data_IF_751203547427
#
_entry.id   IF_751203547427
#
_cell.length_a   1.000
_cell.length_b   1.000
_cell.length_c   1.000
_cell.angle_alpha   90.00
_cell.angle_beta   90.00
_cell.angle_gamma   90.00
#
_symmetry.space_group_name_H-M   'P 1'
#
loop_
_entity.id
_entity.type
_entity.pdbx_description
1 polymer ?
#
# COMPACT_ATOMS: atom_id res chain seq x y z
N UNK A 1 25.86 -4.19 1.08
CA UNK A 1 25.49 -4.65 0.05
C UNK A 1 25.81 -3.14 -1.37
N UNK A 2 26.51 -4.10 -1.93
CA UNK A 2 26.61 -3.33 -3.12
C UNK A 2 25.89 -3.06 -4.70
N UNK A 3 24.74 -2.30 -4.53
CA UNK A 3 23.72 -2.64 -5.22
C UNK A 3 24.31 -1.50 -6.83
N UNK A 4 25.20 -0.94 -6.89
CA UNK A 4 25.61 -0.15 -7.61
C UNK A 4 24.54 0.79 -7.83
N UNK A 5 23.70 1.43 -7.09
CA UNK A 5 22.92 2.44 -7.38
C UNK A 5 23.49 4.03 -7.27
N UNK A 6 24.59 4.10 -6.58
CA UNK A 6 24.93 5.57 -6.67
C UNK A 6 24.77 6.14 -7.55
N UNK A 7 24.25 7.80 -7.30
CA UNK A 7 23.69 8.56 -8.17
C UNK A 7 22.40 8.69 -9.06
N UNK A 8 21.97 7.56 -8.73
CA UNK A 8 20.40 7.25 -9.21
C UNK A 8 19.45 8.04 -8.68
N UNK A 9 18.17 7.96 -8.96
CA UNK A 9 16.75 8.32 -7.77
C UNK A 9 15.96 7.56 -7.92
N UNK A 10 15.83 7.61 -6.54
CA UNK A 10 14.39 6.50 -5.80
C UNK A 10 13.28 7.23 -5.40
N UNK A 11 11.84 6.40 -5.77
CA UNK A 11 10.52 7.08 -4.94
C UNK A 11 10.49 5.51 -3.84
N UNK A 12 10.70 5.98 -2.61
CA UNK A 12 10.34 4.73 -1.58
C UNK A 12 8.47 5.39 -0.99
N UNK A 13 7.51 4.77 -1.46
CA UNK A 13 6.21 4.61 -0.98
C UNK A 13 6.55 3.68 0.45
N UNK A 14 5.56 4.17 1.77
CA UNK A 14 5.42 3.92 2.79
C UNK A 14 6.41 4.26 3.77
N UNK A 15 7.19 5.12 2.98
CA UNK A 15 8.85 5.49 3.83
C UNK A 15 8.83 5.97 5.33
N UNK A 16 7.97 6.15 5.85
CA UNK A 16 7.59 6.46 7.43
C UNK A 16 7.51 5.60 8.38
N UNK A 17 7.87 4.11 8.10
CA UNK A 17 7.89 3.18 8.80
C UNK A 17 8.32 1.54 8.41
N UNK A 18 8.87 1.07 9.32
CA UNK A 18 8.97 -0.80 8.67
C UNK A 18 10.01 -0.96 7.90
N UNK A 19 9.82 -1.76 6.76
CA UNK A 19 10.52 -2.36 5.61
C UNK A 19 10.93 -0.79 4.86
N UNK A 20 9.33 0.00 4.59
CA UNK A 20 9.90 1.22 3.72
C UNK A 20 10.64 2.43 3.83
N UNK A 21 10.87 2.39 5.67
CA UNK A 21 11.90 3.34 5.89
C UNK A 21 13.05 2.62 5.96
N UNK A 22 13.29 1.15 6.52
CA UNK A 22 15.15 0.54 6.32
C UNK A 22 14.95 0.28 4.40
N UNK A 23 14.35 0.72 3.86
CA UNK A 23 14.57 0.43 2.36
C UNK A 23 14.75 2.17 2.15
N UNK A 24 14.40 3.06 2.21
CA UNK A 24 14.60 4.49 2.19
C UNK A 24 16.12 4.74 2.52
N UNK A 25 16.16 4.14 3.59
CA UNK A 25 17.88 4.49 4.61
C UNK A 25 18.89 3.98 3.79
N UNK A 26 18.50 2.65 3.35
CA UNK A 26 19.78 1.94 2.46
C UNK A 26 20.20 2.47 1.35
N UNK A 27 19.21 2.71 0.54
CA UNK A 27 19.12 3.83 -0.77
C UNK A 27 20.32 5.12 -0.52
N UNK A 28 19.39 5.63 0.96
CA UNK A 28 20.24 7.03 0.68
C UNK A 28 21.70 6.52 1.06
N UNK A 29 22.25 5.40 2.16
CA UNK A 29 23.55 5.19 2.39
C UNK A 29 24.35 4.85 1.02
N UNK A 30 23.84 4.38 0.19
CA UNK A 30 23.98 4.34 -1.27
C UNK A 30 24.49 5.42 -2.56
N UNK A 31 23.88 6.54 -1.84
CA UNK A 31 24.27 7.72 -2.33
C UNK A 31 23.10 8.07 -3.65
N UNK A 32 21.67 7.18 -3.06
CA UNK A 32 21.02 6.91 -4.11
C UNK A 32 20.18 8.59 -3.43
N UNK A 33 19.86 9.60 -4.57
CA UNK A 33 18.48 10.52 -4.02
C UNK A 33 16.93 9.88 -4.38
N UNK A 34 16.99 10.37 -2.57
CA UNK A 34 15.93 9.16 -2.29
C UNK A 34 15.05 10.44 -2.16
N UNK A 35 13.33 10.07 -2.82
CA UNK A 35 12.00 10.85 -2.35
C UNK A 35 11.20 9.88 -1.55
N UNK A 36 10.90 10.31 -0.07
CA UNK A 36 10.48 9.74 0.35
C UNK A 36 8.63 9.94 0.80
N UNK A 37 7.80 9.52 0.62
CA UNK A 37 6.93 9.30 0.59
C UNK A 37 6.01 8.36 1.63
N UNK A 38 5.18 8.78 2.58
CA UNK A 38 4.17 8.19 3.25
C UNK A 38 2.80 8.78 3.71
N UNK A 39 2.21 7.89 3.62
CA UNK A 39 0.37 8.40 4.32
C UNK A 39 0.49 7.76 5.59
N UNK A 40 -0.03 8.32 7.05
CA UNK A 40 -0.25 7.97 7.65
C UNK A 40 -2.03 7.83 7.98
N UNK A 41 -2.59 6.92 8.23
CA UNK A 41 -4.07 6.51 8.56
C UNK A 41 -4.45 5.99 9.65
N UNK A 42 -4.71 6.55 10.79
CA UNK A 42 -5.23 5.73 12.15
C UNK A 42 -6.75 5.09 12.18
N UNK A 43 -6.40 3.89 11.95
CA UNK A 43 -7.52 3.00 12.19
C UNK A 43 -7.61 1.89 12.70
N UNK A 44 -8.57 1.92 13.80
CA UNK A 44 -9.13 1.07 15.16
C UNK A 44 -8.80 -0.55 14.53
N UNK A 45 -8.33 -1.24 15.79
CA UNK A 45 -8.75 -2.53 15.40
C UNK A 45 -9.47 -3.34 14.91
N UNK A 46 -10.65 -2.67 15.04
CA UNK A 46 -12.21 -3.24 14.44
C UNK A 46 -12.32 -2.90 13.22
N UNK A 47 -11.72 -1.83 12.84
CA UNK A 47 -11.75 -1.65 11.56
C UNK A 47 -11.09 -1.90 10.70
N UNK A 48 -9.83 -2.49 10.95
CA UNK A 48 -8.85 -3.33 10.30
C UNK A 48 -9.60 -4.92 10.05
N UNK A 49 -10.49 -5.80 10.97
CA UNK A 49 -10.83 -6.79 11.89
C UNK A 49 -12.02 -6.73 10.47
N UNK A 50 -12.92 -5.72 10.42
CA UNK A 50 -14.08 -5.46 9.30
C UNK A 50 -13.30 -5.31 7.66
N UNK A 51 -12.35 -4.89 7.48
CA UNK A 51 -11.54 -4.72 6.42
C UNK A 51 -11.66 -6.40 5.96
N UNK A 52 -10.82 -7.24 7.02
CA UNK A 52 -10.56 -8.88 6.33
C UNK A 52 -11.74 -9.61 6.53
N UNK A 53 -12.57 -9.43 7.53
CA UNK A 53 -13.87 -9.98 7.45
C UNK A 53 -14.42 -10.30 6.18
N UNK A 54 -15.04 -8.85 5.43
CA UNK A 54 -15.45 -8.36 4.51
C UNK A 54 -14.32 -8.91 3.32
N UNK A 55 -13.38 -8.74 3.30
CA UNK A 55 -12.64 -9.29 2.12
C UNK A 55 -12.70 -10.73 1.93
N UNK A 56 -12.67 -11.48 3.05
CA UNK A 56 -13.38 -13.04 3.00
C UNK A 56 -14.66 -12.85 2.62
N UNK A 57 -15.31 -12.76 2.95
CA UNK A 57 -16.77 -12.73 2.35
C UNK A 57 -16.84 -12.61 1.32
N UNK A 58 -16.46 -12.28 0.18
CA UNK A 58 -16.24 -11.57 -1.16
C UNK A 58 -15.45 -12.33 -1.74
N UNK A 59 -14.02 -13.00 -1.19
CA UNK A 59 -13.82 -14.13 -1.88
C UNK A 59 -14.47 -15.52 -2.00
N UNK A 60 -15.18 -15.56 -0.80
CA UNK A 60 -15.80 -17.19 -0.41
C UNK A 60 -16.86 -16.64 -1.24
N UNK A 61 -17.89 -15.85 -1.59
CA UNK A 61 -18.83 -15.58 -2.93
C UNK A 61 -18.15 -15.91 -3.81
N UNK A 62 -17.12 -15.49 -4.43
CA UNK A 62 -16.59 -15.77 -5.61
C UNK A 62 -15.84 -16.96 -5.92
N UNK A 63 -16.13 -18.06 -4.91
CA UNK A 63 -15.63 -19.31 -4.44
C UNK A 63 -13.98 -19.19 -4.94
N UNK A 64 -13.39 -18.20 -4.68
CA UNK A 64 -11.74 -17.69 -4.83
C UNK A 64 -10.62 -17.61 -3.77
N UNK A 65 -9.53 -17.88 -3.50
CA UNK A 65 -8.46 -17.30 -2.85
C UNK A 65 -8.96 -15.74 -2.20
N UNK A 66 -8.58 -15.16 -0.85
CA UNK A 66 -8.40 -14.31 -0.44
C UNK A 66 -7.29 -13.60 -1.37
N UNK A 67 -7.34 -11.90 -2.08
CA UNK A 67 -6.42 -11.48 -2.39
C UNK A 67 -6.51 -10.33 -2.88
N UNK A 68 -5.63 -9.59 -3.15
CA UNK A 68 -5.27 -8.00 -3.01
C UNK A 68 -6.72 -7.56 -3.08
N UNK A 69 -7.16 -7.76 -4.40
CA UNK A 69 -8.42 -6.99 -4.92
C UNK A 69 -9.17 -7.37 -3.72
N UNK A 70 -9.94 -8.46 -3.09
CA UNK A 70 -10.58 -8.59 -2.10
C UNK A 70 -10.67 -7.36 -0.95
N UNK A 71 -8.98 -7.17 -0.44
CA UNK A 71 -8.59 -6.58 0.49
C UNK A 71 -8.68 -5.16 0.09
N UNK A 72 -8.48 -4.49 -1.00
CA UNK A 72 -8.33 -3.13 -1.41
C UNK A 72 -9.91 -2.66 -1.68
N UNK A 73 -10.63 -3.64 -2.27
CA UNK A 73 -12.00 -3.56 -2.15
C UNK A 73 -12.98 -3.01 -0.90
N UNK A 74 -12.67 -3.82 0.20
CA UNK A 74 -12.69 -3.66 1.63
C UNK A 74 -12.71 -2.79 2.12
N UNK A 75 -11.20 -2.56 2.29
CA UNK A 75 -10.52 -1.28 3.08
C UNK A 75 -11.05 0.15 2.31
N UNK A 76 -11.55 0.09 0.63
CA UNK A 76 -11.84 1.22 0.23
C UNK A 76 -13.71 1.53 0.87
N UNK A 77 -14.66 0.35 1.20
CA UNK A 77 -15.55 0.47 1.53
C UNK A 77 -15.30 0.83 3.15
N UNK A 78 -14.35 0.39 4.06
CA UNK A 78 -14.19 0.86 5.54
C UNK A 78 -13.84 2.30 5.56
N UNK A 79 -12.92 2.66 4.42
CA UNK A 79 -12.63 4.10 4.77
C UNK A 79 -13.58 4.79 4.44
N UNK A 80 -14.37 4.74 3.44
CA UNK A 80 -16.00 5.79 2.89
C UNK A 80 -16.46 5.70 4.35
N UNK A 81 -17.14 4.84 4.92
CA UNK A 81 -17.61 4.69 6.12
C UNK A 81 -17.28 5.23 7.06
N UNK A 82 -15.99 5.42 7.08
CA UNK A 82 -15.40 6.79 8.24
C UNK A 82 -15.07 7.90 7.51
N UNK A 83 -15.71 8.51 6.90
CA UNK A 83 -15.69 9.69 6.50
C UNK A 83 -14.25 10.00 6.03
N UNK A 84 -13.65 8.75 5.22
CA UNK A 84 -12.01 9.47 4.53
C UNK A 84 -12.35 9.04 3.24
N UNK A 85 -13.31 9.55 2.42
CA UNK A 85 -13.14 9.41 0.83
C UNK A 85 -11.99 9.84 -0.02
N UNK A 86 -11.06 11.03 0.38
CA UNK A 86 -9.78 10.81 -0.52
C UNK A 86 -9.06 10.15 0.15
N UNK A 87 -8.84 9.33 0.91
CA UNK A 87 -8.21 7.92 1.64
C UNK A 87 -8.53 6.70 0.24
N UNK A 88 -9.94 6.45 0.61
CA UNK A 88 -10.08 5.85 -0.45
C UNK A 88 -10.41 5.90 -2.08
N UNK A 89 -10.11 6.87 -2.30
CA UNK A 89 -10.22 7.17 -3.77
C UNK A 89 -8.43 6.81 -4.11
N UNK A 90 -7.62 7.50 -3.13
CA UNK A 90 -5.67 7.39 -3.10
C UNK A 90 -6.06 5.46 -3.19
N UNK A 91 -6.58 5.00 -2.62
CA UNK A 91 -6.14 3.03 -3.15
C UNK A 91 -6.09 3.18 -4.66
N UNK A 92 -5.47 2.10 -4.59
CA UNK A 92 -5.30 1.68 -6.62
C UNK A 92 -6.43 0.97 -6.83
N UNK A 93 -6.77 1.72 -7.84
CA UNK A 93 -7.89 0.91 -8.94
C UNK A 93 -7.86 -0.63 -9.41
N UNK A 94 -8.63 -1.36 -9.57
CA UNK A 94 -7.89 -2.30 -10.06
C UNK A 94 -7.71 -3.16 -11.34
N UNK A 95 -7.03 -1.80 -11.83
CA UNK A 95 -6.58 -2.09 -13.39
C UNK A 95 -5.43 -0.96 -13.11
N UNK A 96 -4.49 -1.64 -12.87
CA UNK A 96 -2.78 -0.43 -13.66
C UNK A 96 -2.45 -2.14 -14.22
N UNK A 97 -2.65 -2.55 -14.82
CA UNK A 97 -1.07 -3.28 -15.89
C UNK A 97 -0.95 -1.99 -16.62
N UNK A 98 0.18 -1.11 -16.73
CA UNK A 98 0.58 -0.69 -17.66
C UNK A 98 2.17 -1.15 -17.69
N UNK A 99 1.84 -2.11 -17.63
CA UNK A 99 2.73 -2.90 -18.39
C UNK A 99 3.13 -2.57 -19.55
N UNK A 100 4.55 -1.97 -20.41
CA UNK A 100 5.89 -1.85 -19.54
C UNK A 100 6.24 -0.79 -20.81
N UNK A 101 7.71 -0.38 -20.67
CA UNK A 101 8.30 0.03 -21.71
C UNK A 101 8.27 -0.52 -23.20
#
# INVERSE_FOLDING_TARGET
MDLQLKGKTALVTGASMGIGRAIAKALAAEGVRVAAVARRIELTGGNIRQVTLRAAFAAAAAGVPIGTQHIMAAARTELIKLGMPSAANALPSPSIRADAA
#
